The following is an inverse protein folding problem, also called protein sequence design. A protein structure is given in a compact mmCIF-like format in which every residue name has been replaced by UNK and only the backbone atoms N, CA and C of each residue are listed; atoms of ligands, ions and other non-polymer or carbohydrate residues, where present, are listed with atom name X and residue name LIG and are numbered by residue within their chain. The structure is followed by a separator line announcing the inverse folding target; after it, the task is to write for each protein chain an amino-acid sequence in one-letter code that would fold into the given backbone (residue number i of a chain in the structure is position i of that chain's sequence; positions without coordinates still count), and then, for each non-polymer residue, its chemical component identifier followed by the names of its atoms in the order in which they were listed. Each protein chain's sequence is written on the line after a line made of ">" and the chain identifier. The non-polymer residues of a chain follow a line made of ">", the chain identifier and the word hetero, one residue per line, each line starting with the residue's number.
data_IF_104808320237
#
_entry.id   IF_104808320237
#
_cell.length_a   1.000
_cell.length_b   1.000
_cell.length_c   1.000
_cell.angle_alpha   90.00
_cell.angle_beta   90.00
_cell.angle_gamma   90.00
#
_symmetry.space_group_name_H-M   'P 1'
#
loop_
_entity.id
_entity.type
_entity.pdbx_description
1 polymer ?
#
# COMPACT_ATOMS: atom_id res chain seq x y z
N UNK A 1 -10.35 -12.79 10.00
CA UNK A 1 -10.11 -11.49 10.69
C UNK A 1 -8.49 -11.32 10.53
N UNK A 2 -7.62 -12.12 10.59
CA UNK A 2 -6.10 -12.19 10.47
C UNK A 2 -5.67 -11.16 9.33
N UNK A 3 -6.23 -12.18 8.26
CA UNK A 3 -5.44 -11.78 7.19
C UNK A 3 -5.45 -9.79 6.73
N UNK A 4 -6.17 -9.45 6.76
CA UNK A 4 -6.89 -7.92 7.06
C UNK A 4 -5.79 -7.03 7.40
N UNK A 5 -5.58 -7.94 9.29
CA UNK A 5 -4.75 -6.97 10.27
C UNK A 5 -3.28 -7.41 9.54
N UNK A 6 -2.74 -8.56 9.04
CA UNK A 6 -1.54 -8.74 8.24
C UNK A 6 -1.06 -7.87 7.16
N UNK A 7 -2.14 -7.75 6.42
CA UNK A 7 -2.09 -7.05 5.05
C UNK A 7 -1.80 -5.56 5.64
N UNK A 8 -2.45 -5.30 6.59
CA UNK A 8 -2.45 -3.84 7.61
C UNK A 8 -0.99 -3.29 8.08
N UNK A 9 -0.50 -4.61 8.83
CA UNK A 9 0.72 -4.17 9.74
C UNK A 9 1.98 -4.24 8.08
N UNK A 10 1.86 -5.02 7.15
CA UNK A 10 2.94 -5.32 5.79
C UNK A 10 2.86 -3.95 5.23
N UNK A 11 1.74 -3.12 4.97
CA UNK A 11 1.24 -2.23 4.36
C UNK A 11 2.13 -0.81 5.27
N UNK A 12 1.97 -0.76 6.36
CA UNK A 12 2.53 0.25 7.42
C UNK A 12 3.60 0.21 7.29
N UNK A 13 4.58 -0.92 7.34
CA UNK A 13 5.70 -1.06 7.41
C UNK A 13 6.51 -0.44 5.58
N UNK A 14 6.06 -1.12 5.03
CA UNK A 14 6.07 -0.20 3.76
C UNK A 14 5.90 1.11 3.21
N UNK A 15 4.35 1.57 3.59
CA UNK A 15 4.32 3.42 3.84
C UNK A 15 5.50 4.06 4.57
N UNK A 16 5.96 3.89 6.01
CA UNK A 16 6.96 4.27 6.58
C UNK A 16 8.22 4.14 6.12
N UNK A 17 8.67 2.94 5.39
CA UNK A 17 10.13 3.11 4.55
C UNK A 17 9.60 3.76 3.43
N UNK A 18 9.00 4.20 2.71
CA UNK A 18 8.48 5.09 1.70
C UNK A 18 8.23 6.39 1.58
N UNK A 19 8.00 7.22 2.75
CA UNK A 19 7.69 8.32 3.37
C UNK A 19 9.43 9.51 3.39
N UNK A 20 10.17 8.64 4.03
CA UNK A 20 11.66 9.43 4.33
C UNK A 20 12.55 9.51 2.43
N UNK A 21 12.39 8.37 1.92
CA UNK A 21 13.27 8.40 0.72
C UNK A 21 12.87 8.14 -0.58
N UNK A 22 11.33 8.59 -0.89
CA UNK A 22 10.69 8.61 -2.17
C UNK A 22 11.23 7.56 -3.16
N UNK A 23 12.12 6.45 -2.92
CA UNK A 23 12.90 5.89 -3.27
C UNK A 23 12.48 4.74 -4.13
N UNK A 24 12.75 4.28 -5.42
CA UNK A 24 12.83 3.00 -6.29
C UNK A 24 12.90 1.68 -5.25
N UNK A 25 13.81 1.78 -4.33
CA UNK A 25 13.42 0.54 -3.77
C UNK A 25 12.38 0.27 -2.62
N UNK A 26 11.58 1.07 -2.33
CA UNK A 26 9.92 1.19 -1.93
C UNK A 26 9.15 0.67 -2.88
N UNK A 27 9.52 0.82 -4.49
CA UNK A 27 8.37 0.12 -4.76
C UNK A 27 8.85 -1.73 -5.09
N UNK A 28 9.98 -2.27 -4.46
CA UNK A 28 9.62 -3.50 -4.41
C UNK A 28 8.89 -3.81 -3.29
N UNK A 29 9.13 -3.26 -2.06
CA UNK A 29 7.81 -3.34 -1.27
C UNK A 29 6.65 -3.49 -1.41
N UNK A 30 5.83 -2.36 -1.87
CA UNK A 30 4.64 -2.28 -2.85
C UNK A 30 4.03 -3.63 -3.66
N UNK A 31 5.50 -3.69 -4.24
CA UNK A 31 5.04 -5.09 -5.46
C UNK A 31 4.83 -6.23 -4.83
N UNK A 32 5.57 -6.53 -3.61
CA UNK A 32 5.78 -7.62 -2.49
C UNK A 32 3.82 -7.58 -1.94
N UNK A 33 3.77 -6.13 -1.08
CA UNK A 33 2.11 -6.16 -0.89
C UNK A 33 1.17 -6.55 -1.49
N UNK A 34 1.29 -5.86 -3.09
CA UNK A 34 -0.02 -6.34 -3.92
C UNK A 34 -0.11 -7.54 -4.60
N UNK A 35 0.89 -8.21 -4.15
CA UNK A 35 1.08 -9.85 -4.13
C UNK A 35 0.39 -10.57 -3.28
N UNK A 36 0.80 -10.17 -2.16
CA UNK A 36 0.63 -11.13 -0.56
C UNK A 36 -1.25 -10.95 -0.15
N UNK A 37 -1.73 -9.35 -0.68
CA UNK A 37 -3.09 -8.73 -0.74
C UNK A 37 -4.00 -10.15 -1.66
N UNK A 38 -3.40 -10.29 -2.44
CA UNK A 38 -4.39 -11.43 -3.47
C UNK A 38 -3.76 -13.05 -3.06
N UNK A 39 -3.10 -13.09 -2.69
CA UNK A 39 -2.57 -14.52 -1.76
C UNK A 39 -3.68 -14.88 -0.32
N UNK A 40 -3.84 -13.82 0.16
CA UNK A 40 -4.68 -13.20 1.24
C UNK A 40 -6.21 -13.21 1.17
N UNK A 41 -6.95 -13.31 -0.08
CA UNK A 41 -8.31 -12.77 -0.56
C UNK A 41 -8.35 -11.35 0.04
N UNK A 42 -7.47 -10.59 -0.24
CA UNK A 42 -7.63 -9.08 0.23
C UNK A 42 -8.46 -8.00 -0.88
N UNK A 43 -9.42 -7.56 -0.99
CA UNK A 43 -9.74 -6.61 -1.92
C UNK A 43 -9.54 -5.42 -2.38
N UNK A 44 -9.47 -4.64 -3.72
CA UNK A 44 -8.79 -3.15 -4.27
C UNK A 44 -9.62 -2.46 -2.54
N UNK A 45 -10.73 -2.62 -2.37
CA UNK A 45 -11.46 -1.70 -1.40
C UNK A 45 -10.80 -1.79 -0.06
N UNK A 46 -10.34 -3.24 0.12
CA UNK A 46 -9.70 -2.98 1.67
C UNK A 46 -8.12 -2.17 1.59
N UNK A 47 -7.73 -2.48 0.76
CA UNK A 47 -6.60 -1.94 0.34
C UNK A 47 -6.46 -0.44 0.46
N UNK A 48 -7.30 -0.16 -0.18
CA UNK A 48 -7.69 1.45 -0.22
C UNK A 48 -8.19 1.96 1.17
N UNK A 49 -8.89 1.28 1.78
CA UNK A 49 -9.43 1.60 3.36
C UNK A 49 -7.78 1.09 4.46
N UNK A 50 -7.26 0.33 4.19
CA UNK A 50 -5.76 0.35 5.20
C UNK A 50 -5.03 1.37 4.77
N UNK A 51 -4.68 1.75 3.47
CA UNK A 51 -4.38 3.16 3.15
C UNK A 51 -4.70 4.47 4.30
N UNK A 52 -6.06 4.52 3.52
CA UNK A 52 -6.33 5.70 4.88
C UNK A 52 -6.48 5.31 6.55
N UNK A 53 -6.73 4.66 6.62
CA UNK A 53 -6.30 4.48 8.34
C UNK A 53 -4.41 4.22 8.67
N UNK A 54 -4.21 4.31 7.59
CA UNK A 54 -2.38 3.84 7.87
C UNK A 54 -2.01 5.63 7.75
N UNK A 55 -2.47 6.57 6.73
CA UNK A 55 -1.98 7.56 6.37
C UNK A 55 -2.71 8.39 7.47
N UNK A 56 -3.87 8.67 7.96
CA UNK A 56 -4.55 9.32 9.36
C UNK A 56 -3.58 9.14 10.42
N UNK A 57 -3.13 7.65 10.84
CA UNK A 57 -2.70 8.11 11.41
C UNK A 57 -0.95 8.56 11.67
N UNK A 58 -0.71 8.39 10.28
CA UNK A 58 0.93 9.38 10.12
C UNK A 58 0.71 10.82 10.58
N UNK A 59 -0.16 11.06 9.59
CA UNK A 59 -0.94 12.73 9.74
C UNK A 59 -1.03 13.35 11.15
N UNK A 60 -1.41 12.27 11.65
CA UNK A 60 -1.77 12.75 13.48
C UNK A 60 -0.31 13.41 14.30
N UNK A 61 0.42 12.67 13.61
CA UNK A 61 1.72 13.44 14.08
C UNK A 61 2.81 13.75 13.47
N UNK A 62 2.22 13.95 12.12
CA UNK A 62 2.89 14.63 11.24
C UNK A 62 3.12 16.49 11.17
N UNK A 63 4.06 17.36 11.28
CA UNK A 63 3.93 18.85 11.48
C UNK A 63 2.92 19.16 10.10
N UNK A 64 2.26 20.43 10.27
CA UNK A 64 1.15 20.99 9.65
C UNK A 64 2.09 21.29 8.21
N UNK A 65 3.82 22.19 8.12
CA UNK A 65 3.93 22.02 7.06
C UNK A 65 4.18 20.82 6.11
N UNK A 66 4.50 19.35 6.96
CA UNK A 66 4.69 18.57 6.15
C UNK A 66 3.84 17.81 5.45
N UNK A 67 2.54 18.23 6.10
CA UNK A 67 1.37 17.36 5.47
C UNK A 67 1.08 16.86 4.04
N UNK A 68 1.12 18.50 3.13
CA UNK A 68 1.13 18.42 2.04
C UNK A 68 1.79 17.83 1.37
N UNK A 69 3.07 17.50 1.76
CA UNK A 69 4.24 16.77 0.99
C UNK A 69 4.15 15.19 1.36
N UNK A 70 3.57 14.88 2.54
CA UNK A 70 2.94 13.71 3.28
C UNK A 70 2.10 13.18 2.30
N UNK A 71 1.35 13.88 2.40
CA UNK A 71 -0.17 13.26 1.43
C UNK A 71 -0.06 13.28 -0.25
N UNK A 72 1.11 14.48 -0.39
CA UNK A 72 1.54 13.53 -1.69
C UNK A 72 2.19 12.30 -2.32
N UNK A 73 2.90 12.17 -1.00
CA UNK A 73 4.06 10.92 -1.17
C UNK A 73 2.96 9.78 -1.07
N UNK A 74 1.80 9.66 -0.09
CA UNK A 74 1.16 8.66 0.32
C UNK A 74 0.13 8.41 -1.13
N UNK A 75 -0.21 9.41 -1.66
CA UNK A 75 -1.15 8.84 -2.87
C UNK A 75 0.07 8.64 -4.08
N UNK A 76 0.76 8.57 -4.19
CA UNK A 76 1.89 8.00 -5.20
C UNK A 76 2.17 6.56 -4.97
N UNK A 77 2.37 6.26 -3.51
CA UNK A 77 2.22 5.16 -2.51
C UNK A 77 1.10 4.29 -3.03
N UNK A 78 0.03 4.88 -2.68
CA UNK A 78 -0.96 4.48 -3.28
C UNK A 78 -1.13 3.67 -4.80
N UNK A 79 -0.95 4.19 -5.52
CA UNK A 79 -1.06 4.20 -7.30
C UNK A 79 -0.09 2.97 -7.97
N UNK A 80 1.30 3.11 -6.62
CA UNK A 80 1.90 1.51 -7.11
C UNK A 80 1.43 0.53 -6.54
N UNK A 81 1.02 0.92 -5.05
CA UNK A 81 0.65 -0.48 -4.74
C UNK A 81 -1.01 -1.13 -5.55
N UNK A 82 -1.81 0.13 -5.93
CA UNK A 82 -3.11 -0.91 -7.20
C UNK A 82 -2.43 -1.12 -8.39
N UNK A 83 -1.35 -0.47 -8.97
CA UNK A 83 -1.02 -1.13 -10.25
C UNK A 83 -0.55 -2.09 -10.10
N UNK A 84 0.38 -2.51 -8.99
CA UNK A 84 1.01 -3.95 -8.47
C UNK A 84 -0.25 -5.09 -8.78
N UNK A 85 -1.28 -4.71 -8.01
CA UNK A 85 -2.22 -5.16 -7.21
C UNK A 85 -3.31 -5.77 -8.70
N UNK A 86 -3.35 -4.19 -9.48
CA UNK A 86 -4.35 -5.09 -11.00
C UNK A 86 -3.60 -5.75 -12.12
N UNK A 87 -1.95 -5.88 -11.93
CA UNK A 87 -1.20 -6.97 -12.80
C UNK A 87 -0.85 -8.07 -12.38
N UNK A 88 -1.04 -8.09 -11.00
CA UNK A 88 -1.29 -9.55 -10.43
C UNK A 88 -2.40 -10.04 -10.44
N UNK A 89 -3.17 -9.74 -10.29
CA UNK A 89 -4.47 -10.12 -10.73
C UNK A 89 -5.21 -10.44 -11.85
N UNK A 90 -4.68 -9.85 -12.79
CA UNK A 90 -5.00 -9.89 -14.52
C UNK A 90 -4.05 -11.49 -14.49
N UNK A 91 -2.77 -11.63 -14.30
CA UNK A 91 -2.04 -12.59 -14.33
C UNK A 91 -2.40 -14.17 -13.89
N UNK A 92 -3.30 -13.61 -12.73
CA UNK A 92 -4.41 -14.87 -12.19
C UNK A 92 -5.07 -15.16 -12.75
N UNK A 93 -5.77 -14.84 -13.62
CA UNK A 93 -7.37 -14.97 -14.06
C UNK A 93 -6.73 -15.54 -15.51
N UNK A 94 -5.91 -14.95 -16.51
CA UNK A 94 -5.46 -15.74 -17.77
C UNK A 94 -4.82 -16.84 -17.34
N UNK A 95 -3.65 -17.14 -16.32
CA UNK A 95 -3.33 -18.87 -15.98
C UNK A 95 -4.33 -19.73 -15.65
N UNK A 96 -5.49 -19.42 -15.69
CA UNK A 96 -6.43 -20.57 -15.31
C UNK A 96 -7.47 -20.54 -16.57
N UNK A 97 -7.50 -19.58 -17.68
CA UNK A 97 -7.78 -20.74 -19.08
C UNK A 97 -6.87 -21.52 -19.82
#
# INVERSE_FOLDING_TARGET
>A
MGDLEDVTLDYRVAFQRYLPRRSEAALTDGYDLGRRAIVRGVSMLDLVHVHHVVLGEVLADTPREDVGRITAAAGDFLLEVLATFDMAHRRLRTSSE
#
